data_IF_268846980756
#
_entry.id   IF_268846980756
#
_cell.length_a   1.000
_cell.length_b   1.000
_cell.length_c   1.000
_cell.angle_alpha   90.00
_cell.angle_beta   90.00
_cell.angle_gamma   90.00
#
_symmetry.space_group_name_H-M   'P 1'
#
loop_
_entity.id
_entity.type
_entity.pdbx_description
1 polymer ?
#
# COMPACT_ATOMS: atom_id res chain seq x y z
N UNK A 1 -11.38 5.57 -8.45
CA UNK A 1 -10.00 5.76 -9.05
C UNK A 1 -9.52 4.30 -8.98
N UNK A 2 -9.11 4.16 -10.35
CA UNK A 2 -9.22 2.16 -10.34
C UNK A 2 -7.68 2.61 -10.04
N UNK A 3 -7.36 1.55 -9.22
CA UNK A 3 -5.92 1.68 -8.56
C UNK A 3 -5.48 0.25 -9.01
N UNK A 4 -4.49 0.21 -9.46
CA UNK A 4 -3.46 -0.62 -9.85
C UNK A 4 -2.12 -1.35 -8.99
N UNK A 5 -1.57 -2.56 -9.12
CA UNK A 5 -0.26 -2.88 -8.69
C UNK A 5 1.02 -2.10 -9.40
N UNK A 6 1.90 -1.72 -8.65
CA UNK A 6 3.04 -1.74 -9.09
C UNK A 6 3.98 -2.60 -9.92
N UNK A 7 4.45 -2.73 -11.25
CA UNK A 7 4.68 -3.79 -11.55
C UNK A 7 6.51 -3.70 -11.51
N UNK A 8 6.67 -2.58 -10.89
CA UNK A 8 8.47 -2.60 -10.78
C UNK A 8 8.70 -2.42 -9.22
N UNK A 9 7.26 -3.10 -8.80
CA UNK A 9 7.68 -3.36 -6.93
C UNK A 9 8.34 -4.97 -6.63
N UNK A 10 8.87 -5.46 -6.54
CA UNK A 10 9.22 -6.91 -7.13
C UNK A 10 9.66 -7.85 -5.43
N UNK A 11 8.38 -6.96 -4.82
CA UNK A 11 8.48 -7.52 -3.43
C UNK A 11 7.95 -9.20 -3.39
N UNK A 12 8.88 -10.19 -2.82
CA UNK A 12 8.02 -11.45 -2.38
C UNK A 12 7.78 -11.17 -1.02
N UNK A 13 6.38 -11.95 -0.89
CA UNK A 13 5.37 -12.17 -0.24
C UNK A 13 5.83 -12.69 1.20
N UNK A 14 6.17 -12.31 2.61
CA UNK A 14 6.35 -13.15 3.80
C UNK A 14 4.86 -13.37 4.38
N UNK A 15 4.28 -14.89 4.18
CA UNK A 15 3.27 -15.43 4.53
C UNK A 15 2.80 -15.06 6.27
N UNK A 16 3.95 -14.73 6.76
CA UNK A 16 3.79 -14.74 8.32
C UNK A 16 3.47 -13.46 8.51
N UNK A 17 3.89 -12.32 7.83
CA UNK A 17 3.36 -11.06 7.99
C UNK A 17 1.86 -10.42 7.37
N UNK A 18 1.99 -11.26 6.05
CA UNK A 18 1.13 -10.71 5.63
C UNK A 18 -0.31 -11.00 6.39
N UNK A 19 -0.59 -12.24 6.85
CA UNK A 19 -1.73 -13.03 7.78
C UNK A 19 -1.71 -11.98 8.60
N UNK A 20 -0.59 -11.53 9.51
CA UNK A 20 -0.85 -10.70 10.76
C UNK A 20 -1.19 -9.06 10.02
N UNK A 21 -1.24 -8.65 8.84
CA UNK A 21 -1.42 -7.60 7.96
C UNK A 21 -3.02 -7.81 7.63
N UNK A 22 -3.32 -9.00 7.33
CA UNK A 22 -5.06 -8.69 7.22
C UNK A 22 -5.61 -9.14 8.42
N UNK A 23 -5.41 -9.39 9.58
CA UNK A 23 -5.80 -9.53 10.55
C UNK A 23 -5.67 -8.62 11.51
N UNK A 24 -5.01 -7.63 11.48
CA UNK A 24 -4.70 -6.22 12.03
C UNK A 24 -5.79 -5.11 10.90
N UNK A 25 -6.08 -5.20 9.65
CA UNK A 25 -6.94 -4.45 9.01
C UNK A 25 -8.26 -4.78 9.67
N UNK A 26 -8.83 -5.99 9.68
CA UNK A 26 -9.63 -6.76 10.12
C UNK A 26 -10.49 -6.44 11.11
N UNK A 27 -9.66 -6.33 12.22
CA UNK A 27 -9.74 -5.84 13.59
C UNK A 27 -9.33 -4.18 13.37
N UNK A 28 -8.92 -3.35 13.17
CA UNK A 28 -8.63 -1.82 13.31
C UNK A 28 -8.59 -1.73 11.84
N UNK A 29 -9.45 -1.10 10.82
CA UNK A 29 -9.44 -0.88 9.69
C UNK A 29 -8.85 0.72 9.69
N UNK A 30 -9.32 1.53 10.94
CA UNK A 30 -9.16 2.57 11.03
C UNK A 30 -7.52 3.21 10.31
N UNK A 31 -6.75 2.03 10.71
CA UNK A 31 -5.12 2.17 10.77
C UNK A 31 -5.31 2.78 9.21
N UNK A 32 -5.87 2.08 8.14
CA UNK A 32 -5.54 2.64 7.25
C UNK A 32 -5.76 4.03 6.82
N UNK A 33 -6.06 4.45 7.56
CA UNK A 33 -6.65 6.10 7.50
C UNK A 33 -5.15 7.25 8.18
N UNK A 34 -4.58 6.23 8.99
CA UNK A 34 -3.10 6.71 9.15
C UNK A 34 -2.28 6.27 8.54
N UNK A 35 -1.68 5.22 8.02
CA UNK A 35 -1.31 4.67 6.74
C UNK A 35 -1.76 4.47 5.69
N UNK A 36 -2.04 5.05 4.79
CA UNK A 36 -2.93 5.30 3.47
C UNK A 36 -2.27 4.16 2.56
N UNK A 37 -2.84 3.85 1.76
CA UNK A 37 -2.33 3.48 0.55
C UNK A 37 -1.98 4.17 -0.72
N UNK A 38 -0.77 4.92 -0.80
CA UNK A 38 -0.35 5.99 -1.66
C UNK A 38 -0.04 5.75 -3.35
N UNK A 39 -0.88 6.05 -4.10
CA UNK A 39 -0.63 6.30 -5.56
C UNK A 39 -0.28 7.39 -6.10
N UNK A 40 0.27 7.28 -7.59
CA UNK A 40 0.82 8.05 -8.41
C UNK A 40 -0.61 8.61 -8.55
N UNK A 41 -0.66 10.08 -9.67
CA UNK A 41 -2.01 9.95 -10.38
C UNK A 41 -2.80 9.30 -11.58
N UNK A 42 -2.11 8.74 -11.55
CA UNK A 42 -2.72 7.47 -12.65
C UNK A 42 -3.29 6.02 -12.03
N UNK A 43 -3.41 6.03 -10.74
CA UNK A 43 -3.58 5.05 -10.01
C UNK A 43 -2.45 3.72 -9.33
N UNK A 44 -1.44 4.05 -9.66
CA UNK A 44 -0.36 2.67 -9.56
C UNK A 44 0.02 3.46 -8.16
N UNK A 45 0.35 2.47 -7.53
CA UNK A 45 0.52 1.93 -5.87
C UNK A 45 2.13 2.70 -6.28
N UNK A 46 2.18 3.96 -4.89
CA UNK A 46 3.56 3.78 -4.60
C UNK A 46 4.26 3.20 -3.48
N UNK A 47 3.55 3.25 -2.51
CA UNK A 47 3.29 2.53 -1.05
C UNK A 47 2.13 1.82 -0.87
N UNK A 48 2.00 0.14 0.29
CA UNK A 48 0.91 0.04 0.15
C UNK A 48 0.54 -1.19 -0.17
N UNK A 49 1.31 -1.86 -1.21
CA UNK A 49 1.09 -2.75 -2.00
C UNK A 49 -0.10 -3.76 -1.41
N UNK A 50 1.03 -3.88 0.03
CA UNK A 50 0.39 -5.69 1.04
C UNK A 50 -0.58 -5.22 1.44
N UNK A 51 -0.89 -3.65 1.86
CA UNK A 51 -1.87 -3.05 2.24
C UNK A 51 -3.18 -3.34 1.49
N UNK A 52 -3.14 -3.33 0.00
CA UNK A 52 -3.97 -3.27 -0.97
C UNK A 52 -4.34 -5.00 -1.43
N UNK A 53 -3.34 -5.59 -1.51
CA UNK A 53 -3.59 -7.21 -1.94
C UNK A 53 -4.19 -7.69 -0.57
N UNK A 54 -4.52 -6.93 1.06
CA UNK A 54 -5.04 -7.67 1.61
C UNK A 54 -6.09 -7.06 1.51
N UNK A 55 -6.49 -6.33 1.88
CA UNK A 55 -8.08 -5.76 1.25
C UNK A 55 -8.69 -6.59 0.44
N UNK A 56 -7.79 -6.80 -1.01
CA UNK A 56 -8.58 -7.53 -1.83
C UNK A 56 -9.09 -8.73 -1.44
N UNK A 57 -8.09 -9.78 -0.73
CA UNK A 57 -8.16 -11.04 -0.57
C UNK A 57 -9.12 -10.91 0.99
N UNK A 58 -9.70 -9.83 1.90
CA UNK A 58 -10.33 -9.51 2.77
C UNK A 58 -11.78 -9.75 1.87
N UNK A 59 -12.00 -9.27 0.57
CA UNK A 59 -12.73 -8.71 0.22
C UNK A 59 -13.95 -7.75 0.55
N UNK A 60 -12.65 -6.66 1.17
CA UNK A 60 -13.18 -5.64 1.47
C UNK A 60 -13.36 -4.38 0.79
N UNK A 61 -13.98 -3.37 0.60
CA UNK A 61 -13.91 -2.45 -0.50
C UNK A 61 -13.27 -1.00 -0.02
N UNK A 62 -12.32 -0.52 -1.06
CA UNK A 62 -11.44 0.56 -0.98
C UNK A 62 -11.86 1.93 -0.71
N UNK A 63 -11.77 2.83 0.73
CA UNK A 63 -12.31 3.78 0.88
C UNK A 63 -11.78 4.62 0.23
N UNK A 64 -12.07 5.94 -0.12
CA UNK A 64 -11.26 7.31 -0.56
C UNK A 64 -10.35 7.27 0.68
N UNK A 65 -10.69 7.23 2.12
CA UNK A 65 -9.77 7.92 2.69
C UNK A 65 -8.99 7.36 2.92
N UNK A 66 -8.48 5.73 2.38
CA UNK A 66 -7.59 5.38 2.62
C UNK A 66 -6.55 5.14 1.68
N UNK A 67 -7.04 6.01 0.49
CA UNK A 67 -5.87 6.20 -0.46
C UNK A 67 -5.78 7.88 -0.43
N UNK A 68 -4.07 7.88 -0.58
CA UNK A 68 -4.00 9.33 -1.03
C UNK A 68 -3.05 9.05 -2.53
N UNK A 69 -3.36 10.28 -2.95
CA UNK A 69 -2.52 10.25 -4.21
C UNK A 69 -1.69 11.53 -4.03
N UNK A 70 -0.18 11.02 -4.69
CA UNK A 70 0.92 11.50 -4.40
C UNK A 70 1.28 12.12 -6.18
N UNK A 71 0.44 13.63 -6.51
CA UNK A 71 0.62 13.92 -7.48
C UNK A 71 1.70 14.85 -8.34
N UNK A 72 2.48 15.45 -7.02
CA UNK A 72 3.52 16.66 -6.89
C UNK A 72 5.34 15.69 -6.92
N UNK A 73 5.37 14.34 -7.02
CA UNK A 73 6.24 13.68 -6.87
C UNK A 73 6.98 13.79 -8.03
N UNK A 74 8.68 14.29 -8.19
CA UNK A 74 9.36 13.92 -8.95
C UNK A 74 9.90 12.33 -9.46
N UNK A 75 9.76 11.66 -10.40
CA UNK A 75 10.25 10.61 -10.79
C UNK A 75 11.61 10.22 -10.10
N UNK A 76 12.77 10.63 -9.82
CA UNK A 76 13.01 10.57 -8.36
C UNK A 76 12.62 10.34 -7.61
N UNK A 77 11.85 10.85 -7.00
CA UNK A 77 11.30 11.17 -5.51
C UNK A 77 10.19 10.29 -5.74
N UNK A 78 9.95 9.50 -6.31
CA UNK A 78 8.33 8.87 -6.65
C UNK A 78 9.51 7.28 -6.44
N UNK A 79 10.34 6.98 -7.25
CA UNK A 79 11.38 5.65 -6.84
C UNK A 79 12.10 5.34 -5.53
N UNK A 80 12.07 6.74 -4.48
CA UNK A 80 12.76 6.75 -3.41
C UNK A 80 11.67 6.53 -2.61
N UNK A 81 10.29 6.98 -2.88
CA UNK A 81 9.36 6.75 -1.49
C UNK A 81 9.39 5.35 -2.05
N UNK A 82 9.06 4.30 -3.11
CA UNK A 82 8.69 2.69 -3.01
C UNK A 82 9.86 2.10 -2.74
N UNK A 83 11.18 3.08 -2.67
CA UNK A 83 12.21 1.67 -1.21
C UNK A 83 12.19 2.07 -0.21
N UNK A 84 11.69 3.20 0.47
CA UNK A 84 11.48 3.62 1.87
C UNK A 84 9.97 2.79 2.17
N UNK A 85 9.15 2.99 1.74
CA UNK A 85 8.13 2.30 2.47
C UNK A 85 8.05 0.53 2.35
N UNK A 86 8.83 -0.17 1.13
CA UNK A 86 9.66 -0.98 1.27
C UNK A 86 10.10 -1.69 2.46
N UNK A 87 11.13 -0.50 3.02
CA UNK A 87 11.85 -1.07 3.86
C UNK A 87 11.29 -0.57 5.50
N UNK A 88 10.47 0.20 5.48
CA UNK A 88 9.57 0.23 6.50
C UNK A 88 8.57 -0.96 6.69
N UNK A 89 7.89 -1.79 5.92
CA UNK A 89 7.36 -2.94 6.32
C UNK A 89 7.94 -3.90 6.11
N UNK A 90 9.88 -3.78 5.80
CA UNK A 90 10.22 -5.22 6.13
C UNK A 90 10.64 -5.14 7.93
N UNK A 91 10.97 -3.74 8.40
CA UNK A 91 11.68 -3.55 9.42
C UNK A 91 10.71 -3.63 10.70
N UNK A 92 9.51 -2.99 10.33
CA UNK A 92 8.25 -3.15 11.59
C UNK A 92 7.24 -4.93 11.25
#
# INVERSE_FOLDING_TARGET
>A
MDIRLNPDNPRQINEAKFKKLKQSIKDFPKMLELRPIVVDKEGIILGGNMRYRALQELGMEIKDEWVKVADKLTDEERRRFIVEDNLDFWLS
#
